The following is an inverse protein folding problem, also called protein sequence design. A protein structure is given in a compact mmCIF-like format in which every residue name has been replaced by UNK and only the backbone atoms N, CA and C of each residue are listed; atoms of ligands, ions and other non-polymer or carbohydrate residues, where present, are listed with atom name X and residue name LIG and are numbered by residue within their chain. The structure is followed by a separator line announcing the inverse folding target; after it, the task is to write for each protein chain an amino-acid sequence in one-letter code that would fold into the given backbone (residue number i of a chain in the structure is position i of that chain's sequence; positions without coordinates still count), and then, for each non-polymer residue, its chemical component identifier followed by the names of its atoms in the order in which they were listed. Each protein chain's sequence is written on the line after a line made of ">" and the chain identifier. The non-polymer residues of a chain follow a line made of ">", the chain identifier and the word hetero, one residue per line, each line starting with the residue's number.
data_IF_807391615248
#
_entry.id   IF_807391615248
#
_cell.length_a   1.000
_cell.length_b   1.000
_cell.length_c   1.000
_cell.angle_alpha   90.00
_cell.angle_beta   90.00
_cell.angle_gamma   90.00
#
_symmetry.space_group_name_H-M   'P 1'
#
loop_
_entity.id
_entity.type
_entity.pdbx_description
1 polymer ?
#
# COMPACT_ATOMS: atom_id res chain seq x y z
N UNK A 1 19.73 -39.90 7.27
CA UNK A 1 19.03 -38.79 8.28
C UNK A 1 20.14 -37.20 7.96
N UNK A 2 19.14 -36.54 7.71
CA UNK A 2 19.56 -35.14 7.52
C UNK A 2 19.46 -34.03 7.88
N UNK A 3 19.80 -33.16 8.15
CA UNK A 3 19.99 -32.08 9.24
C UNK A 3 19.39 -30.64 8.85
N UNK A 4 18.31 -29.92 9.55
CA UNK A 4 17.72 -28.49 9.53
C UNK A 4 18.16 -27.91 10.26
N UNK A 5 19.09 -26.93 10.13
CA UNK A 5 19.63 -26.08 11.14
C UNK A 5 18.74 -24.76 10.66
N UNK A 6 18.24 -24.64 11.75
CA UNK A 6 17.13 -23.36 11.85
C UNK A 6 17.58 -21.97 12.88
N UNK A 7 18.36 -21.12 11.90
CA UNK A 7 19.30 -19.88 12.76
C UNK A 7 18.01 -19.22 13.06
N UNK A 8 16.63 -19.53 13.23
CA UNK A 8 15.11 -18.28 13.79
C UNK A 8 15.52 -18.69 15.15
N UNK A 9 15.50 -20.70 15.34
CA UNK A 9 14.73 -21.06 16.31
C UNK A 9 16.43 -21.59 17.38
N UNK A 10 17.95 -21.16 16.53
CA UNK A 10 18.66 -21.96 17.32
C UNK A 10 19.14 -22.98 16.83
N UNK A 11 18.09 -24.01 16.64
CA UNK A 11 18.14 -25.25 16.51
C UNK A 11 18.46 -26.14 15.80
N UNK A 12 19.55 -27.18 15.76
CA UNK A 12 19.42 -28.05 14.67
C UNK A 12 18.53 -29.30 14.71
N UNK A 13 17.97 -29.89 13.73
CA UNK A 13 16.55 -31.05 13.76
C UNK A 13 16.98 -31.87 12.65
N UNK A 14 16.61 -33.28 13.31
CA UNK A 14 17.15 -34.30 12.26
C UNK A 14 16.08 -34.51 11.56
N UNK A 15 16.13 -34.49 10.23
CA UNK A 15 15.06 -34.96 8.59
C UNK A 15 15.40 -35.99 8.49
N UNK A 16 13.95 -36.89 8.40
CA UNK A 16 14.04 -38.12 7.80
C UNK A 16 14.13 -37.64 5.82
N UNK A 17 14.60 -38.55 4.94
CA UNK A 17 14.29 -38.41 3.41
C UNK A 17 13.23 -37.87 2.78
N UNK A 18 11.93 -38.67 3.55
CA UNK A 18 10.39 -38.52 3.56
C UNK A 18 9.84 -37.44 4.18
N UNK A 19 10.52 -36.98 5.14
CA UNK A 19 10.07 -35.67 5.73
C UNK A 19 9.81 -34.09 4.75
N UNK A 20 8.89 -33.53 4.81
CA UNK A 20 8.87 -32.24 4.48
C UNK A 20 9.44 -31.47 5.61
N UNK A 21 10.33 -30.37 5.07
CA UNK A 21 10.87 -29.49 6.32
C UNK A 21 9.87 -28.87 7.20
N UNK A 22 8.50 -28.83 7.21
CA UNK A 22 7.11 -28.43 7.79
C UNK A 22 7.15 -29.49 8.65
N UNK A 23 7.22 -30.92 8.13
CA UNK A 23 6.90 -32.36 9.14
C UNK A 23 8.29 -32.33 10.29
N UNK A 24 9.51 -31.98 9.67
CA UNK A 24 10.74 -32.26 10.38
C UNK A 24 10.64 -31.17 11.52
N UNK A 25 10.25 -29.76 11.28
CA UNK A 25 10.16 -28.98 12.34
C UNK A 25 9.10 -29.03 13.39
N UNK A 26 7.67 -29.58 12.97
CA UNK A 26 6.86 -30.06 13.92
C UNK A 26 7.18 -30.79 14.78
N UNK A 27 7.74 -31.88 14.45
CA UNK A 27 7.87 -33.03 15.19
C UNK A 27 9.11 -32.88 16.17
N UNK A 28 10.23 -31.99 15.78
CA UNK A 28 11.03 -31.48 16.87
C UNK A 28 10.50 -30.68 17.85
N UNK A 29 8.98 -30.16 18.17
CA UNK A 29 8.44 -29.63 18.97
C UNK A 29 8.52 -27.84 18.42
N UNK A 30 8.54 -27.07 16.87
CA UNK A 30 8.63 -26.31 16.50
C UNK A 30 7.60 -25.82 16.05
N UNK A 31 6.83 -24.79 16.68
CA UNK A 31 5.67 -24.34 16.58
C UNK A 31 5.65 -23.74 14.87
N UNK A 32 4.89 -23.97 13.66
CA UNK A 32 5.20 -23.12 12.60
C UNK A 32 3.46 -22.93 12.03
N UNK A 33 3.47 -22.22 11.45
CA UNK A 33 2.58 -21.99 11.20
C UNK A 33 2.59 -22.54 9.14
N UNK A 34 0.82 -23.28 9.10
CA UNK A 34 0.91 -23.76 7.98
C UNK A 34 -0.61 -23.50 7.71
N UNK A 35 -1.74 -22.45 7.77
CA UNK A 35 -2.93 -21.96 7.43
C UNK A 35 -3.92 -23.01 6.59
N UNK A 36 -3.32 -23.33 5.59
CA UNK A 36 -3.87 -24.54 4.25
C UNK A 36 -4.08 -25.65 5.09
N UNK A 37 -3.20 -26.46 5.70
CA UNK A 37 -2.97 -27.40 6.32
C UNK A 37 -2.00 -28.71 5.29
N UNK A 38 -1.09 -27.54 4.91
CA UNK A 38 -0.04 -27.97 3.66
C UNK A 38 -0.56 -28.37 2.72
N UNK A 39 -1.44 -27.61 2.01
CA UNK A 39 -2.20 -28.20 0.66
C UNK A 39 -1.41 -26.90 -0.41
N UNK A 40 -0.37 -26.53 -0.10
CA UNK A 40 0.10 -25.00 -1.35
C UNK A 40 -0.82 -24.33 -1.44
N UNK A 41 -1.93 -23.96 -0.82
CA UNK A 41 -2.68 -22.68 -0.92
C UNK A 41 -2.27 -21.80 -0.34
N UNK A 42 -0.95 -21.27 0.65
CA UNK A 42 -0.85 -19.99 1.21
C UNK A 42 0.45 -19.95 1.29
N UNK A 43 1.07 -18.76 1.97
CA UNK A 43 2.54 -18.74 1.87
C UNK A 43 3.26 -18.99 3.19
N UNK A 44 2.06 -19.32 4.24
CA UNK A 44 2.57 -18.96 5.67
C UNK A 44 3.22 -19.84 6.24
N UNK A 45 3.81 -21.13 5.95
CA UNK A 45 4.79 -22.36 5.98
C UNK A 45 6.17 -21.43 5.21
N UNK A 46 6.43 -21.00 4.23
CA UNK A 46 7.47 -20.26 3.61
C UNK A 46 8.61 -20.51 4.53
N UNK A 47 9.78 -20.05 4.38
CA UNK A 47 11.32 -20.82 4.66
C UNK A 47 11.92 -20.05 3.65
N UNK A 48 13.10 -19.41 4.55
CA UNK A 48 14.68 -18.94 3.55
C UNK A 48 15.68 -19.95 3.64
N UNK A 49 16.10 -20.86 2.03
CA UNK A 49 16.97 -21.85 2.37
C UNK A 49 18.35 -20.50 2.56
N UNK A 50 19.26 -20.56 3.41
CA UNK A 50 19.97 -19.68 3.90
C UNK A 50 21.48 -20.44 2.81
N UNK A 51 21.34 -21.72 3.20
CA UNK A 51 22.77 -22.85 2.72
C UNK A 51 21.86 -23.78 2.50
N UNK A 52 22.71 -24.61 1.39
CA UNK A 52 22.04 -26.01 1.28
C UNK A 52 20.95 -25.99 0.14
N UNK A 53 20.79 -24.99 -0.60
CA UNK A 53 19.80 -24.99 -1.83
C UNK A 53 19.63 -25.62 -2.90
N UNK A 54 20.90 -27.06 -3.48
CA UNK A 54 21.11 -27.65 -3.86
C UNK A 54 20.98 -29.17 -3.40
N UNK A 55 20.16 -28.70 -1.99
CA UNK A 55 20.19 -30.25 -0.80
C UNK A 55 18.75 -29.91 -0.89
N UNK A 56 17.74 -29.20 -1.69
CA UNK A 56 16.65 -29.36 -1.42
C UNK A 56 16.12 -29.78 -3.21
N UNK A 57 14.81 -30.45 -2.90
CA UNK A 57 14.37 -31.23 -3.68
C UNK A 57 13.75 -30.42 -5.07
N UNK A 58 13.64 -29.90 -6.24
CA UNK A 58 13.06 -29.14 -6.93
C UNK A 58 11.25 -29.11 -6.72
N UNK A 59 10.75 -28.08 -6.77
CA UNK A 59 9.86 -27.63 -6.14
C UNK A 59 8.49 -27.88 -7.46
N UNK A 60 7.86 -28.78 -6.59
CA UNK A 60 6.63 -29.37 -7.54
C UNK A 60 5.44 -28.46 -8.18
N UNK A 61 4.68 -29.34 -8.42
CA UNK A 61 3.54 -28.72 -9.08
C UNK A 61 2.52 -27.41 -8.26
N UNK A 62 2.82 -27.75 -7.05
CA UNK A 62 2.15 -26.82 -6.00
C UNK A 62 2.61 -26.01 -5.94
N UNK A 63 3.64 -26.08 -5.14
CA UNK A 63 4.82 -24.95 -4.77
C UNK A 63 5.00 -23.97 -6.04
N UNK A 64 5.47 -24.24 -7.50
CA UNK A 64 5.63 -23.64 -8.42
C UNK A 64 4.60 -22.49 -8.57
N UNK A 65 3.14 -23.38 -8.83
CA UNK A 65 1.74 -22.07 -8.44
C UNK A 65 1.98 -20.99 -7.37
N UNK A 66 2.17 -20.95 -6.18
CA UNK A 66 2.57 -20.09 -5.56
C UNK A 66 3.44 -19.31 -5.57
N UNK A 67 4.78 -19.82 -5.75
CA UNK A 67 6.18 -19.47 -6.36
C UNK A 67 5.93 -18.70 -7.05
N UNK A 68 5.16 -18.11 -8.21
CA UNK A 68 4.88 -17.70 -9.26
C UNK A 68 4.09 -16.53 -8.97
N UNK A 69 2.85 -17.08 -8.00
CA UNK A 69 2.41 -16.30 -8.16
C UNK A 69 2.31 -14.79 -6.91
N UNK A 70 3.61 -15.15 -6.83
CA UNK A 70 3.92 -14.02 -5.61
C UNK A 70 5.65 -13.91 -5.73
N UNK A 71 6.33 -14.03 -6.67
CA UNK A 71 7.23 -13.84 -7.24
C UNK A 71 8.29 -14.55 -6.42
N UNK A 72 8.51 -15.44 -5.32
CA UNK A 72 9.15 -16.43 -4.96
C UNK A 72 10.72 -16.55 -5.76
N UNK A 73 11.60 -15.91 -4.90
CA UNK A 73 13.07 -16.37 -5.45
C UNK A 73 13.60 -17.84 -5.42
N UNK A 74 14.01 -18.38 -6.11
CA UNK A 74 14.30 -20.05 -5.31
C UNK A 74 14.69 -20.12 -4.14
N UNK A 75 15.42 -19.31 -3.55
CA UNK A 75 15.88 -19.91 -2.09
C UNK A 75 14.61 -19.45 -0.95
N UNK A 76 13.69 -19.23 -1.52
CA UNK A 76 12.20 -19.23 -0.74
C UNK A 76 11.44 -20.31 -1.31
N UNK A 77 11.16 -21.03 -0.12
CA UNK A 77 10.53 -22.30 -0.24
C UNK A 77 9.68 -22.30 0.85
N UNK A 78 8.16 -23.53 0.43
CA UNK A 78 7.28 -23.52 1.10
C UNK A 78 7.64 -24.66 1.80
N UNK A 79 8.03 -24.65 2.97
CA UNK A 79 8.41 -26.07 4.23
C UNK A 79 7.62 -27.43 3.82
N UNK A 80 6.08 -26.95 4.06
CA UNK A 80 4.97 -28.00 3.82
C UNK A 80 4.85 -28.84 2.29
N UNK A 81 5.91 -28.40 1.24
CA UNK A 81 6.15 -29.19 0.19
C UNK A 81 8.21 -29.41 -0.20
N UNK A 82 8.56 -28.71 0.58
CA UNK A 82 10.47 -29.14 0.18
C UNK A 82 10.43 -30.31 1.43
N UNK A 83 11.25 -31.15 0.56
CA UNK A 83 11.93 -32.31 0.89
C UNK A 83 13.37 -32.14 0.77
N UNK A 84 14.15 -32.68 1.05
CA UNK A 84 15.86 -32.28 1.32
C UNK A 84 16.35 -33.90 1.26
N UNK A 85 17.51 -33.88 0.52
CA UNK A 85 18.68 -34.86 0.10
C UNK A 85 20.22 -34.78 0.76
N UNK A 86 20.07 -33.80 1.64
CA UNK A 86 21.25 -33.42 2.46
C UNK A 86 21.28 -32.29 3.65
N UNK A 87 22.25 -32.07 3.95
CA UNK A 87 22.26 -30.78 5.19
C UNK A 87 21.65 -29.50 4.81
N UNK A 88 20.86 -28.50 5.20
CA UNK A 88 20.14 -27.29 4.76
C UNK A 88 20.04 -26.18 6.15
N UNK A 89 20.52 -24.91 6.07
CA UNK A 89 20.20 -23.69 6.69
C UNK A 89 18.78 -22.98 6.26
N UNK A 90 18.49 -22.49 7.43
CA UNK A 90 16.85 -22.09 6.90
C UNK A 90 16.76 -21.21 8.17
N UNK A 91 15.95 -20.04 7.34
CA UNK A 91 15.26 -19.15 8.84
C UNK A 91 13.83 -18.96 8.24
N UNK A 92 12.73 -19.30 9.35
CA UNK A 92 11.64 -18.74 9.54
C UNK A 92 11.29 -17.29 9.49
N UNK A 93 10.37 -16.81 8.90
CA UNK A 93 9.46 -15.55 9.08
C UNK A 93 9.01 -15.11 10.42
N UNK A 94 8.29 -16.10 10.61
CA UNK A 94 7.50 -16.74 11.62
C UNK A 94 8.10 -17.02 13.38
N UNK A 95 8.03 -16.14 14.13
CA UNK A 95 8.97 -16.63 15.83
C UNK A 95 8.00 -16.62 16.42
N UNK A 96 6.81 -16.40 16.88
CA UNK A 96 6.10 -16.25 18.32
C UNK A 96 4.86 -16.18 17.81
N UNK A 97 4.19 -16.09 18.85
CA UNK A 97 2.20 -16.27 18.77
C UNK A 97 2.00 -14.99 18.29
N UNK A 98 2.54 -14.03 18.80
CA UNK A 98 1.96 -12.45 17.58
C UNK A 98 2.18 -12.64 16.28
N UNK A 99 3.46 -13.48 15.76
CA UNK A 99 3.15 -13.36 14.17
C UNK A 99 2.11 -14.51 14.09
N UNK A 100 2.48 -15.77 14.39
CA UNK A 100 0.69 -16.59 14.58
C UNK A 100 -0.91 -15.87 14.31
N UNK A 101 -0.89 -15.33 15.15
CA UNK A 101 -2.18 -14.03 15.51
C UNK A 101 -2.40 -13.29 14.61
N UNK A 102 -1.73 -12.48 14.11
CA UNK A 102 -1.31 -11.95 12.77
C UNK A 102 -1.92 -12.27 11.87
N UNK A 103 -1.11 -13.63 11.38
CA UNK A 103 -1.19 -14.47 10.26
C UNK A 103 -2.71 -15.30 9.94
N UNK A 104 -3.01 -15.23 11.26
CA UNK A 104 -4.87 -15.97 11.11
C UNK A 104 -5.51 -15.38 11.02
N UNK A 105 -5.20 -13.62 11.83
CA UNK A 105 -6.44 -12.77 11.20
C UNK A 105 -6.34 -12.02 10.08
N UNK A 106 -5.49 -12.18 9.39
CA UNK A 106 -4.99 -11.80 7.84
C UNK A 106 -5.93 -13.14 6.60
N UNK A 107 -5.78 -14.25 7.54
CA UNK A 107 -6.47 -15.51 6.40
C UNK A 107 -8.15 -15.27 6.83
N UNK A 108 -8.53 -15.05 7.75
CA UNK A 108 -9.93 -15.08 8.56
C UNK A 108 -10.84 -14.11 7.98
N UNK A 109 -10.54 -12.69 7.43
CA UNK A 109 -11.07 -11.96 6.53
C UNK A 109 -11.86 -12.31 5.07
N UNK A 110 -12.76 -12.58 5.53
CA UNK A 110 -13.70 -12.67 4.28
C UNK A 110 -13.72 -11.40 3.12
N UNK A 111 -12.88 -10.23 3.57
CA UNK A 111 -13.06 -9.16 2.39
C UNK A 111 -12.17 -9.38 0.93
N UNK A 112 -11.84 -10.41 1.07
CA UNK A 112 -11.22 -10.76 -0.12
C UNK A 112 -9.85 -10.22 -0.69
N UNK A 113 -9.35 -8.96 0.18
CA UNK A 113 -8.37 -8.51 -0.28
C UNK A 113 -7.41 -9.16 0.53
N UNK A 114 -6.56 -9.69 -0.76
CA UNK A 114 -4.84 -10.12 -0.34
C UNK A 114 -4.27 -9.41 -0.09
N UNK A 115 -3.39 -10.15 1.59
CA UNK A 115 -2.32 -9.57 2.24
C UNK A 115 -0.86 -8.87 0.90
N UNK A 116 -0.96 -7.61 1.08
CA UNK A 116 0.23 -7.14 0.34
C UNK A 116 0.65 -8.38 -0.58
N UNK A 117 -0.87 -7.22 -1.55
CA UNK A 117 -0.39 -7.51 -3.02
C UNK A 117 0.30 -6.12 -3.94
N UNK A 118 0.96 -6.49 -4.99
CA UNK A 118 1.48 -5.53 -5.77
C UNK A 118 0.55 -4.95 -6.42
N UNK A 119 0.20 -3.71 -6.52
CA UNK A 119 -0.96 -2.95 -7.51
C UNK A 119 -0.34 -1.78 -7.96
N UNK A 120 -0.62 -1.48 -9.39
CA UNK A 120 -0.08 -0.04 -9.76
C UNK A 120 -1.49 0.75 -9.46
N UNK A 121 -1.21 2.06 -8.96
CA UNK A 121 -2.37 2.74 -8.52
C UNK A 121 -2.05 3.68 -8.79
N UNK A 122 -2.87 4.58 -9.35
CA UNK A 122 -2.97 6.73 -8.75
C UNK A 122 -3.34 6.65 -7.47
N UNK A 123 -2.02 7.36 -6.66
CA UNK A 123 -2.11 8.01 -5.61
C UNK A 123 -2.47 9.72 -5.31
N UNK A 124 -2.78 10.33 -4.80
CA UNK A 124 -3.65 11.27 -4.32
C UNK A 124 -3.12 11.84 -3.05
N UNK A 125 -2.39 13.07 -3.11
CA UNK A 125 -2.44 13.47 -1.71
C UNK A 125 -3.51 15.18 -2.32
N UNK A 126 -4.04 15.51 -0.81
CA UNK A 126 -4.67 16.91 -1.18
C UNK A 126 -4.23 17.51 -0.05
N UNK A 127 -4.19 18.82 -0.17
CA UNK A 127 -4.03 19.37 1.61
C UNK A 127 -4.96 21.02 1.33
N UNK A 128 -5.38 21.16 2.51
CA UNK A 128 -5.66 22.95 2.58
C UNK A 128 -5.03 23.80 2.52
N UNK A 129 -5.01 24.67 2.13
CA UNK A 129 -4.31 25.97 1.46
C UNK A 129 -4.51 26.96 3.12
N UNK A 130 -3.08 27.00 3.52
CA UNK A 130 -3.36 27.92 4.62
C UNK A 130 -4.35 27.31 6.18
N UNK A 131 -4.15 26.04 6.11
CA UNK A 131 -5.30 25.50 7.40
C UNK A 131 -4.92 25.98 8.99
N UNK A 132 -3.56 26.06 9.14
CA UNK A 132 -3.46 25.81 10.37
C UNK A 132 -3.66 27.81 10.64
N UNK A 133 -3.44 28.81 9.70
CA UNK A 133 -4.34 29.86 10.34
C UNK A 133 -6.14 29.65 10.42
N UNK A 134 -6.64 28.61 9.62
CA UNK A 134 -7.82 28.46 10.15
C UNK A 134 -8.33 27.91 11.39
N UNK A 135 -7.45 27.19 11.60
CA UNK A 135 -7.58 25.95 12.91
C UNK A 135 -7.31 27.42 14.21
N UNK A 136 -6.11 28.33 13.99
CA UNK A 136 -5.83 28.94 15.02
C UNK A 136 -7.03 30.19 15.36
N UNK A 137 -7.42 30.43 14.30
CA UNK A 137 -8.49 31.39 14.24
C UNK A 137 -10.53 31.11 14.70
N UNK A 138 -10.09 29.88 14.98
CA UNK A 138 -11.48 29.65 15.02
C UNK A 138 -11.42 28.52 16.62
N UNK A 139 -12.75 28.63 17.62
CA UNK A 139 -13.18 27.00 18.15
C UNK A 139 -12.81 26.06 17.66
N UNK A 140 -12.29 25.35 18.41
CA UNK A 140 -11.94 23.70 18.43
C UNK A 140 -13.34 22.94 17.71
N UNK A 141 -14.60 23.42 18.19
CA UNK A 141 -16.04 22.75 17.39
C UNK A 141 -16.10 23.18 16.21
N UNK A 142 -15.78 24.13 16.27
CA UNK A 142 -15.95 24.76 14.51
C UNK A 142 -14.85 24.20 13.41
N UNK A 143 -13.68 24.16 13.82
CA UNK A 143 -12.64 23.68 13.19
C UNK A 143 -12.84 22.14 12.89
N UNK A 144 -13.33 21.40 13.64
CA UNK A 144 -13.64 19.86 13.72
C UNK A 144 -15.23 19.87 12.95
N UNK A 145 -15.99 20.64 13.36
CA UNK A 145 -17.61 20.77 12.26
C UNK A 145 -17.00 20.92 10.69
N UNK A 146 -16.30 22.17 10.63
CA UNK A 146 -15.82 22.80 8.98
C UNK A 146 -14.82 21.48 8.76
N UNK A 147 -13.78 20.89 9.51
CA UNK A 147 -13.54 19.61 8.59
C UNK A 147 -13.88 18.18 8.85
N UNK A 148 -15.23 17.80 9.48
CA UNK A 148 -16.06 16.73 9.27
C UNK A 148 -16.62 17.28 7.57
N UNK A 149 -17.46 18.29 7.52
CA UNK A 149 -18.17 18.40 6.43
C UNK A 149 -17.11 18.63 5.12
N UNK A 150 -16.14 19.13 5.19
CA UNK A 150 -14.87 18.72 3.95
C UNK A 150 -14.63 17.77 3.42
N UNK A 151 -14.65 16.39 4.87
CA UNK A 151 -14.07 15.29 4.11
C UNK A 151 -15.18 14.53 4.14
N UNK A 152 -16.70 14.66 4.34
CA UNK A 152 -17.78 14.00 4.18
C UNK A 152 -18.02 14.16 2.50
N UNK A 153 -17.91 15.65 1.94
CA UNK A 153 -17.77 16.40 0.74
C UNK A 153 -16.65 15.58 -0.29
N UNK A 154 -15.34 15.40 0.36
CA UNK A 154 -14.89 14.93 -0.31
C UNK A 154 -14.36 13.73 -0.80
N UNK A 155 -14.83 12.34 0.77
CA UNK A 155 -15.45 11.39 0.15
C UNK A 155 -16.38 10.58 -0.72
N UNK A 156 -17.29 11.60 -0.56
CA UNK A 156 -18.32 11.32 -1.74
C UNK A 156 -17.83 11.46 -3.05
N UNK A 157 -17.09 12.56 -3.57
CA UNK A 157 -16.75 12.93 -5.08
C UNK A 157 -15.15 11.40 -4.89
N UNK A 158 -14.21 11.31 -4.12
CA UNK A 158 -13.75 10.08 -4.29
C UNK A 158 -14.33 8.61 -4.12
N UNK A 159 -15.03 8.40 -3.93
CA UNK A 159 -15.80 7.33 -4.16
C UNK A 159 -16.63 7.44 -5.31
N UNK A 160 -16.98 8.23 -5.42
CA UNK A 160 -18.30 8.50 -7.33
C UNK A 160 -16.88 8.46 -8.08
N UNK A 161 -15.86 8.38 -7.95
CA UNK A 161 -14.85 8.36 -9.04
C UNK A 161 -14.02 7.01 -8.79
N UNK A 162 -14.42 6.03 -7.96
CA UNK A 162 -13.60 4.76 -8.07
C UNK A 162 -12.72 4.46 -7.32
N UNK A 163 -12.81 6.00 -6.19
CA UNK A 163 -11.52 5.97 -5.29
C UNK A 163 -11.82 5.37 -3.60
N UNK A 164 -10.87 5.00 -3.11
CA UNK A 164 -11.08 5.04 -0.95
C UNK A 164 -10.03 5.87 -0.67
N UNK A 165 -10.60 6.97 0.45
CA UNK A 165 -9.87 6.88 1.07
C UNK A 165 -9.14 6.45 2.03
N UNK A 166 -7.58 6.29 2.11
CA UNK A 166 -6.86 5.63 2.97
C UNK A 166 -6.43 5.95 4.12
N UNK A 167 -6.09 7.07 4.38
CA UNK A 167 -5.74 7.97 5.14
C UNK A 167 -6.30 9.27 5.56
N UNK A 168 -5.99 10.30 6.60
CA UNK A 168 -6.79 11.22 6.61
C UNK A 168 -5.89 11.90 7.72
N UNK A 169 -4.91 12.86 7.96
CA UNK A 169 -3.93 13.55 8.74
C UNK A 169 -4.13 14.87 8.63
N UNK A 170 -4.69 15.67 9.32
CA UNK A 170 -4.70 16.95 9.88
C UNK A 170 -6.18 16.95 8.84
N UNK A 171 -5.84 18.27 7.74
CA UNK A 171 -6.26 18.66 6.97
C UNK A 171 -6.08 17.85 5.46
N UNK A 172 -5.17 16.92 5.73
CA UNK A 172 -4.66 15.91 4.09
C UNK A 172 -5.45 15.32 4.04
N UNK A 173 -5.91 14.72 3.14
CA UNK A 173 -6.15 13.54 2.29
C UNK A 173 -5.26 12.30 1.41
N UNK A 174 -5.00 11.18 1.93
CA UNK A 174 -4.55 10.43 0.98
C UNK A 174 -5.51 9.92 0.05
N UNK A 175 -5.83 9.06 -0.98
CA UNK A 175 -6.81 8.59 -1.82
C UNK A 175 -6.25 7.52 -2.87
N UNK A 176 -6.64 6.35 -2.33
CA UNK A 176 -6.27 5.56 -3.84
C UNK A 176 -7.19 4.93 -5.05
N UNK A 177 -6.79 5.17 -6.13
CA UNK A 177 -7.26 4.82 -7.74
C UNK A 177 -7.38 3.35 -8.25
N UNK A 178 -7.75 2.53 -8.40
CA UNK A 178 -6.92 1.55 -9.57
C UNK A 178 -7.38 0.40 -8.10
N UNK A 179 -8.12 0.46 -7.16
CA UNK A 179 -7.89 -0.65 -5.95
C UNK A 179 -8.95 -1.47 -6.48
N UNK A 180 -10.11 -0.85 -6.60
CA UNK A 180 -11.13 -1.40 -7.26
C UNK A 180 -10.94 -2.11 -8.97
N UNK A 181 -11.29 -3.09 -9.26
CA UNK A 181 -11.03 -3.43 -10.45
C UNK A 181 -11.73 -3.13 -11.85
N UNK A 182 -13.16 -2.07 -11.35
CA UNK A 182 -13.54 -1.41 -12.43
C UNK A 182 -12.89 0.03 -12.86
N UNK A 183 -11.63 0.15 -12.39
CA UNK A 183 -11.39 2.04 -12.97
C UNK A 183 -10.52 1.05 -14.07
N UNK A 184 -10.92 1.71 -15.25
CA UNK A 184 -10.18 1.40 -16.58
C UNK A 184 -8.73 2.54 -16.95
N UNK A 185 -9.11 3.59 -16.26
CA UNK A 185 -7.70 4.55 -16.21
C UNK A 185 -7.91 5.33 -15.26
N UNK A 186 -7.14 4.55 -13.56
CA UNK A 186 -7.43 4.98 -12.11
C UNK A 186 -6.91 6.83 -12.47
N UNK A 187 -5.92 6.97 -13.28
CA UNK A 187 -4.80 8.64 -13.16
C UNK A 187 -6.27 9.85 -13.67
N UNK A 188 -6.90 9.25 -14.79
CA UNK A 188 -7.75 9.81 -15.13
C UNK A 188 -9.26 10.05 -14.42
N UNK A 189 -9.59 8.86 -13.30
CA UNK A 189 -10.65 8.94 -12.07
C UNK A 189 -10.22 9.93 -11.34
N UNK A 190 -8.73 9.66 -10.45
CA UNK A 190 -7.79 10.66 -10.09
C UNK A 190 -7.98 12.15 -10.29
N UNK A 191 -7.48 12.34 -11.65
CA UNK A 191 -7.84 13.88 -12.27
C UNK A 191 -8.87 14.57 -11.76
N UNK A 192 -9.79 14.02 -12.17
CA UNK A 192 -11.29 14.10 -12.82
C UNK A 192 -12.22 14.20 -10.97
N UNK A 193 -11.77 13.52 -10.56
CA UNK A 193 -12.30 13.87 -8.94
C UNK A 193 -11.18 15.06 -8.44
N UNK A 194 -10.46 15.27 -8.36
CA UNK A 194 -9.67 16.35 -8.13
C UNK A 194 -10.63 18.20 -9.15
N UNK A 195 -10.86 17.54 -10.18
CA UNK A 195 -11.73 19.09 -10.66
C UNK A 195 -13.20 18.94 -10.26
N UNK A 196 -13.45 17.68 -9.77
CA UNK A 196 -15.04 17.61 -8.77
C UNK A 196 -15.09 18.68 -7.30
N UNK A 197 -13.70 18.14 -6.81
CA UNK A 197 -13.22 18.60 -5.56
C UNK A 197 -13.34 20.29 -5.85
N UNK A 198 -12.53 20.71 -6.31
CA UNK A 198 -12.17 22.44 -6.65
C UNK A 198 -13.62 23.03 -6.96
N UNK A 199 -14.49 21.99 -7.99
CA UNK A 199 -16.01 22.35 -8.10
C UNK A 199 -17.00 22.79 -7.25
N UNK A 200 -16.79 21.59 -6.19
CA UNK A 200 -17.39 21.36 -4.67
C UNK A 200 -17.16 22.29 -3.91
N UNK A 201 -15.81 22.58 -3.43
CA UNK A 201 -15.69 24.09 -2.84
C UNK A 201 -15.90 25.37 -3.53
N UNK A 202 -16.31 26.12 -5.00
CA UNK A 202 -16.86 27.14 -4.76
C UNK A 202 -18.82 27.05 -3.80
N UNK A 203 -19.32 25.87 -4.17
CA UNK A 203 -20.42 26.03 -3.24
C UNK A 203 -19.93 25.56 -1.45
N UNK A 204 -18.95 24.74 -1.11
CA UNK A 204 -18.21 25.05 0.22
C UNK A 204 -18.04 26.33 0.47
N UNK A 205 -17.03 27.26 0.03
CA UNK A 205 -16.63 28.62 -0.20
C UNK A 205 -17.88 29.51 0.19
N UNK A 206 -19.46 29.73 -0.19
CA UNK A 206 -20.06 29.70 -0.16
C UNK A 206 -20.90 30.27 1.44
N UNK A 207 -20.55 28.19 2.13
CA UNK A 207 -21.00 28.33 3.35
C UNK A 207 -19.88 28.89 3.95
N UNK A 208 -18.70 28.90 3.77
CA UNK A 208 -17.78 29.04 4.92
C UNK A 208 -17.48 31.26 4.87
N UNK A 209 -17.66 31.83 3.86
CA UNK A 209 -17.97 32.86 3.73
C UNK A 209 -19.06 33.44 4.52
N UNK A 210 -20.35 32.90 4.71
CA UNK A 210 -21.60 33.18 5.40
C UNK A 210 -21.38 32.97 6.92
N UNK A 211 -20.46 31.61 7.25
CA UNK A 211 -20.55 31.05 8.74
C UNK A 211 -19.35 32.14 9.28
N UNK A 212 -18.24 32.33 8.41
CA UNK A 212 -16.96 32.22 9.17
C UNK A 212 -16.01 33.47 8.22
N UNK A 213 -16.98 34.11 7.40
CA UNK A 213 -15.97 35.30 6.56
C UNK A 213 -14.26 34.55 6.02
N UNK A 214 -14.44 33.56 5.75
CA UNK A 214 -12.98 32.90 5.07
C UNK A 214 -13.80 32.08 4.41
N UNK A 215 -12.47 31.45 3.59
CA UNK A 215 -12.48 30.40 2.03
C UNK A 215 -11.20 29.98 2.71
N UNK A 216 -11.47 28.61 1.61
CA UNK A 216 -10.57 27.48 1.29
C UNK A 216 -10.07 27.27 -0.02
N UNK A 217 -8.86 26.89 0.20
CA UNK A 217 -8.47 26.10 -1.48
C UNK A 217 -7.68 24.89 -1.17
N UNK A 218 -7.73 23.86 -1.94
CA UNK A 218 -6.92 22.73 -2.00
C UNK A 218 -5.85 22.74 -3.11
N UNK A 219 -4.38 22.20 -2.64
CA UNK A 219 -3.76 21.21 -3.64
C UNK A 219 -3.59 20.15 -3.60
N UNK A 220 -3.46 19.66 -4.92
CA UNK A 220 -3.45 18.39 -4.85
C UNK A 220 -1.79 17.49 -5.50
N UNK A 221 -1.63 16.88 -5.29
CA UNK A 221 -0.76 15.63 -6.01
C UNK A 221 -0.73 14.66 -6.55
N UNK A 222 -0.81 14.36 -7.54
CA UNK A 222 -0.82 12.65 -8.29
C UNK A 222 0.30 12.29 -8.56
N UNK A 223 0.17 10.65 -8.56
CA UNK A 223 1.36 9.76 -8.87
C UNK A 223 0.77 8.98 -9.32
N UNK A 224 1.61 8.18 -9.97
CA UNK A 224 1.44 6.74 -10.49
C UNK A 224 2.62 5.47 -10.70
N UNK A 225 2.24 4.72 -9.95
CA UNK A 225 2.86 3.94 -9.89
C UNK A 225 2.88 2.44 -9.13
N UNK A 226 3.76 1.25 -9.06
CA UNK A 226 4.07 0.30 -8.30
C UNK A 226 3.87 0.54 -6.00
N UNK A 227 2.64 0.26 -6.04
CA UNK A 227 3.01 -0.03 -4.63
C UNK A 227 2.07 -1.25 -3.51
N UNK A 228 2.36 -1.79 -2.81
CA UNK A 228 1.83 -2.68 -1.86
C UNK A 228 0.76 -2.66 -1.44
N UNK A 229 -0.17 -3.22 -1.44
CA UNK A 229 -1.74 -2.45 -0.48
C UNK A 229 -2.22 -4.17 0.00
N UNK A 230 -2.06 -3.98 1.30
CA UNK A 230 -2.62 -4.18 2.44
C UNK A 230 -3.40 -3.92 3.34
N UNK A 231 -4.53 -4.64 4.13
CA UNK A 231 -5.10 -4.69 5.15
C UNK A 231 -4.42 -4.17 6.64
N UNK A 232 -4.33 -3.00 7.06
CA UNK A 232 -3.44 -3.39 8.48
C UNK A 232 -4.96 -2.87 9.13
N UNK A 233 -4.46 -3.66 10.08
CA UNK A 233 -5.45 -3.92 11.31
C UNK A 233 -4.71 -4.09 12.66
N UNK A 234 -5.08 -2.35 13.31
CA UNK A 234 -4.57 -2.13 14.43
C UNK A 234 -5.45 -2.61 15.54
N UNK A 235 -6.16 -3.40 15.33
CA UNK A 235 -7.22 -3.84 16.18
C UNK A 235 -8.34 -2.78 16.41
N UNK A 236 -8.34 -1.73 16.32
CA UNK A 236 -9.57 -0.47 16.73
C UNK A 236 -9.93 -0.21 15.38
N UNK A 237 -9.19 -0.16 14.03
CA UNK A 237 -9.74 0.57 13.17
C UNK A 237 -9.29 -0.98 11.43
N UNK A 238 -9.81 -1.23 10.65
CA UNK A 238 -9.36 -1.88 9.65
C UNK A 238 -9.27 -0.58 8.43
N UNK A 239 -7.75 -0.70 7.77
CA UNK A 239 -7.63 0.44 6.44
C UNK A 239 -7.33 -0.28 5.57
N UNK A 240 -7.48 -0.11 4.41
CA UNK A 240 -6.94 -0.34 3.34
C UNK A 240 -5.83 0.30 3.44
N UNK A 241 -4.26 0.26 3.22
CA UNK A 241 -3.34 1.27 2.79
C UNK A 241 -2.42 0.55 2.07
N UNK A 242 -1.73 1.73 1.07
CA UNK A 242 -0.74 1.49 0.40
C UNK A 242 1.21 1.72 0.93
N UNK A 243 1.58 0.93 0.76
CA UNK A 243 2.76 1.01 0.83
C UNK A 243 4.15 0.99 -0.34
N UNK A 244 4.91 2.03 -0.13
CA UNK A 244 5.82 2.37 -1.67
C UNK A 244 6.16 3.49 -1.57
N UNK A 245 7.09 3.93 -1.98
CA UNK A 245 7.94 5.06 -2.55
C UNK A 245 7.01 6.29 -2.80
N UNK A 246 6.25 5.66 -4.31
CA UNK A 246 5.47 6.33 -4.72
C UNK A 246 4.45 7.06 -3.85
N UNK A 247 4.19 6.72 -2.50
CA UNK A 247 3.13 7.05 -1.63
C UNK A 247 3.79 8.47 -1.33
N UNK A 248 5.10 8.25 -0.89
CA UNK A 248 5.81 9.06 0.38
C UNK A 248 6.41 10.15 -1.37
N UNK A 249 6.44 10.22 -2.57
CA UNK A 249 6.81 11.07 -3.58
C UNK A 249 5.31 11.55 -3.89
N UNK A 250 4.04 10.80 -3.62
CA UNK A 250 3.21 11.80 -4.07
C UNK A 250 2.95 13.01 -3.26
N UNK A 251 3.12 12.73 -1.48
CA UNK A 251 3.03 14.01 -0.56
C UNK A 251 3.90 14.98 -1.42
N UNK A 252 5.20 14.56 -1.37
CA UNK A 252 5.90 16.13 -1.96
C UNK A 252 5.54 16.51 -3.31
N UNK A 253 5.01 15.48 -4.57
CA UNK A 253 4.63 16.67 -5.61
C UNK A 253 3.18 17.34 -5.11
N UNK A 254 2.41 17.20 -3.89
CA UNK A 254 1.63 17.86 -3.41
C UNK A 254 2.24 19.07 -2.67
N UNK A 255 2.99 19.26 -1.99
CA UNK A 255 3.62 19.86 -1.22
C UNK A 255 4.41 21.20 -2.44
N UNK A 256 5.27 20.28 -3.34
CA UNK A 256 5.74 21.05 -4.52
C UNK A 256 5.11 22.22 -5.33
N UNK A 257 3.30 22.09 -5.12
CA UNK A 257 2.44 23.22 -5.63
C UNK A 257 2.69 24.75 -4.78
N UNK A 258 3.10 24.62 -4.05
CA UNK A 258 3.75 25.90 -3.51
C UNK A 258 4.62 26.43 -4.06
N UNK A 259 5.79 25.96 -4.02
CA UNK A 259 7.04 26.53 -4.95
C UNK A 259 6.16 27.16 -6.83
N UNK A 260 5.30 26.74 -7.33
CA UNK A 260 5.07 26.75 -8.69
C UNK A 260 3.47 27.71 -8.52
N UNK A 261 2.98 27.83 -7.85
CA UNK A 261 1.21 28.63 -7.72
C UNK A 261 0.29 27.68 -7.88
N UNK A 262 0.65 26.49 -8.33
CA UNK A 262 -0.42 25.55 -8.85
C UNK A 262 -0.75 24.80 -7.62
N UNK A 263 -2.14 24.50 -8.62
CA UNK A 263 -3.57 24.07 -7.41
C UNK A 263 -3.44 22.30 -7.77
N UNK A 264 -2.94 21.71 -9.26
CA UNK A 264 -2.87 20.33 -9.04
C UNK A 264 -1.71 20.14 -10.11
N UNK A 265 -0.70 19.46 -9.60
CA UNK A 265 0.77 18.68 -9.84
C UNK A 265 0.77 17.17 -10.08
N UNK A 266 0.63 16.62 -11.37
CA UNK A 266 0.89 15.04 -11.66
C UNK A 266 2.67 14.97 -11.63
N UNK A 267 3.23 13.62 -11.37
CA UNK A 267 4.45 13.25 -12.09
C UNK A 267 4.36 13.07 -13.51
N UNK A 268 5.82 12.59 -14.06
CA UNK A 268 5.48 11.70 -15.32
C UNK A 268 4.55 10.80 -15.99
N UNK A 269 5.22 9.84 -14.73
CA UNK A 269 4.48 8.56 -14.43
C UNK A 269 2.87 8.51 -14.85
N UNK A 270 2.08 9.64 -14.13
CA UNK A 270 1.03 9.78 -14.05
C UNK A 270 0.56 10.41 -15.38
N UNK A 271 1.39 11.18 -16.27
CA UNK A 271 0.59 11.81 -17.36
C UNK A 271 0.75 11.27 -18.22
N UNK A 272 1.63 10.01 -18.16
CA UNK A 272 2.07 9.21 -19.46
C UNK A 272 0.64 8.58 -19.85
N UNK A 273 -0.41 7.71 -18.49
CA UNK A 273 -1.85 7.35 -18.72
C UNK A 273 -2.42 8.02 -19.31
N UNK A 274 -2.56 9.56 -19.17
CA UNK A 274 -3.49 10.15 -19.63
C UNK A 274 -3.11 11.21 -20.77
N UNK A 275 -2.23 11.07 -21.18
CA UNK A 275 -1.64 11.50 -22.24
C UNK A 275 -2.56 11.56 -23.62
N UNK A 276 -2.85 12.74 -24.34
CA UNK A 276 -4.24 12.55 -25.82
C UNK A 276 -5.64 13.21 -25.01
N UNK A 277 -5.81 12.33 -23.37
CA UNK A 277 -6.84 12.33 -22.97
C UNK A 277 -6.99 14.07 -21.78
N UNK A 278 -5.86 14.61 -21.88
CA UNK A 278 -6.10 16.07 -20.92
C UNK A 278 -4.52 16.60 -21.20
N UNK A 279 -4.82 17.48 -21.38
CA UNK A 279 -3.54 18.66 -21.59
C UNK A 279 -3.09 19.35 -20.72
N UNK A 280 -2.08 19.09 -20.63
CA UNK A 280 -0.96 19.85 -19.58
C UNK A 280 -0.83 21.34 -19.85
N UNK A 281 -1.21 22.47 -18.55
CA UNK A 281 -0.96 23.46 -18.94
C UNK A 281 0.16 23.72 -18.55
N UNK A 282 1.32 23.19 -18.12
CA UNK A 282 2.43 23.83 -17.75
C UNK A 282 3.57 22.37 -17.44
N UNK A 283 4.64 22.48 -17.74
CA UNK A 283 5.67 21.20 -17.18
C UNK A 283 6.48 22.19 -16.48
N UNK A 284 7.14 21.71 -15.39
CA UNK A 284 8.20 21.79 -14.58
C UNK A 284 9.37 20.61 -13.96
N UNK A 285 10.02 21.38 -14.01
CA UNK A 285 11.58 20.40 -13.23
C UNK A 285 11.74 20.67 -12.02
N UNK A 286 11.67 19.58 -11.00
CA UNK A 286 11.62 20.03 -9.59
C UNK A 286 12.32 19.06 -8.83
N UNK A 287 12.73 19.69 -8.16
CA UNK A 287 13.50 18.90 -6.61
C UNK A 287 13.13 18.52 -5.82
N UNK A 288 12.17 17.21 -5.81
CA UNK A 288 11.95 17.17 -4.54
C UNK A 288 12.06 16.93 -3.37
N UNK A 289 11.82 17.06 -1.87
CA UNK A 289 12.28 17.19 -0.86
C UNK A 289 13.12 15.76 -0.28
N UNK A 290 14.30 15.87 -0.12
CA UNK A 290 14.80 14.62 0.35
C UNK A 290 14.89 13.69 -0.38
N UNK A 291 14.78 13.63 -1.99
CA UNK A 291 15.00 12.85 -2.92
C UNK A 291 16.36 13.31 -4.18
N UNK A 292 16.67 12.20 -4.63
CA UNK A 292 18.05 12.67 -5.65
C UNK A 292 17.29 12.53 -6.87
N UNK A 293 18.02 13.97 -7.31
CA UNK A 293 17.46 14.13 -9.03
C UNK A 293 16.07 14.78 -9.41
N UNK A 294 16.19 15.62 -10.38
CA UNK A 294 15.25 16.10 -11.31
C UNK A 294 13.98 15.31 -11.20
N UNK A 295 13.12 15.75 -11.64
CA UNK A 295 11.45 15.23 -11.62
C UNK A 295 10.58 16.28 -12.48
N UNK A 296 10.05 15.34 -13.43
CA UNK A 296 9.47 16.13 -14.49
C UNK A 296 7.88 15.96 -13.85
N UNK A 297 7.03 17.37 -13.60
CA UNK A 297 5.71 17.66 -12.76
C UNK A 297 5.29 18.16 -14.06
N UNK A 298 4.05 17.85 -14.34
CA UNK A 298 2.46 18.50 -15.12
C UNK A 298 1.82 19.39 -14.51
N UNK A 299 1.64 20.26 -14.51
CA UNK A 299 0.16 21.10 -13.88
C UNK A 299 -0.55 20.83 -14.73
N UNK A 300 -2.16 20.55 -14.40
CA UNK A 300 -3.30 20.65 -14.90
C UNK A 300 -4.76 21.61 -14.77
N UNK A 301 -5.09 21.74 -15.27
CA UNK A 301 -6.48 22.84 -15.36
C UNK A 301 -7.37 22.02 -14.21
N UNK A 302 -8.08 22.37 -13.48
CA UNK A 302 -8.67 22.29 -12.07
C UNK A 302 -10.18 22.98 -12.54
#
# INVERSE_FOLDING_TARGET
>A
MFKIISQTDNRTIDASPDDTILEATLKAGIKQTYVCGGKANCSTCRVFIMDGLSHCLPRNEREKKVAAKLGFPENIRLACQTRIKGDVTIKRPVIDELDIEIILKQFSDESGTKLGQEKYLAILFTDIENYTQFAEAFPAYDVVHVLNRYYQTMNEIIVQHRGIISDVAGDGILALFGVMEDSKNPVLDAVTAVRQMHRALIRFNEYLNQMYDRSIRIRAGINFGRVIIGNFDTGMMRKISAIGDIVNMTSRIEDTNKDFGTQLLISQSAYDKIQGLVEAEQVYRAKLKGKSGDYILYSLQV
#
